data_IF_944412816961
#
_entry.id   IF_944412816961
#
_cell.length_a   1.000
_cell.length_b   1.000
_cell.length_c   1.000
_cell.angle_alpha   90.00
_cell.angle_beta   90.00
_cell.angle_gamma   90.00
#
_symmetry.space_group_name_H-M   'P 1'
#
loop_
_entity.id
_entity.type
_entity.pdbx_description
1 polymer ?
#
# COMPACT_ATOMS: atom_id res chain seq x y z
N UNK A 1 -33.84 -3.87 -34.87
CA UNK A 1 -34.15 -3.07 -33.79
C UNK A 1 -35.25 -2.44 -33.55
N UNK A 2 -36.13 -3.44 -32.69
CA UNK A 2 -37.61 -2.85 -32.11
C UNK A 2 -37.36 -1.46 -31.56
N UNK A 3 -37.61 -0.29 -32.09
CA UNK A 3 -37.45 1.08 -31.59
C UNK A 3 -39.41 1.50 -31.19
N UNK A 4 -39.58 1.81 -29.93
CA UNK A 4 -40.68 2.33 -29.59
C UNK A 4 -40.70 3.54 -29.34
N UNK A 5 -41.99 4.47 -29.91
CA UNK A 5 -41.81 5.88 -29.58
C UNK A 5 -42.60 6.32 -29.02
N UNK A 6 -42.64 7.39 -27.98
CA UNK A 6 -43.54 7.61 -26.71
C UNK A 6 -43.62 9.35 -27.13
N UNK A 7 -44.68 9.82 -27.81
CA UNK A 7 -44.68 11.49 -27.07
C UNK A 7 -45.65 12.13 -26.03
N UNK A 8 -44.44 12.60 -25.65
CA UNK A 8 -44.39 13.52 -24.11
C UNK A 8 -45.30 14.78 -24.39
N UNK A 9 -45.90 14.96 -23.28
CA UNK A 9 -47.16 15.78 -22.85
C UNK A 9 -46.38 17.24 -23.71
N UNK A 10 -45.04 17.80 -23.37
CA UNK A 10 -44.95 18.83 -24.20
C UNK A 10 -44.55 18.84 -25.66
N UNK A 11 -45.18 17.87 -26.51
CA UNK A 11 -45.14 17.38 -28.22
C UNK A 11 -43.46 16.43 -28.35
N UNK A 12 -42.80 16.57 -27.12
CA UNK A 12 -41.34 16.02 -27.80
C UNK A 12 -41.62 14.77 -27.73
N UNK A 13 -40.74 14.18 -28.62
CA UNK A 13 -40.83 12.61 -29.32
C UNK A 13 -39.61 11.84 -28.23
N UNK A 14 -39.80 10.95 -27.67
CA UNK A 14 -38.64 9.92 -27.10
C UNK A 14 -38.83 8.70 -27.55
N UNK A 15 -37.50 8.32 -28.35
CA UNK A 15 -37.37 7.72 -29.15
C UNK A 15 -36.36 6.33 -27.83
N UNK A 16 -36.86 4.72 -28.17
CA UNK A 16 -36.49 3.60 -26.85
C UNK A 16 -36.17 2.56 -28.18
N UNK A 17 -34.58 2.06 -27.81
CA UNK A 17 -34.43 0.61 -28.02
C UNK A 17 -34.54 -0.11 -27.42
N UNK A 18 -34.67 -1.67 -27.89
CA UNK A 18 -34.69 -2.65 -26.83
C UNK A 18 -33.01 -3.17 -27.28
N UNK A 19 -32.50 -3.48 -26.23
CA UNK A 19 -30.99 -3.66 -26.57
C UNK A 19 -31.36 -5.79 -26.45
N UNK A 20 -29.87 -6.33 -26.53
CA UNK A 20 -29.89 -7.49 -26.60
C UNK A 20 -29.95 -8.08 -25.63
N UNK A 21 -30.14 -7.69 -24.20
CA UNK A 21 -30.05 -8.02 -23.24
C UNK A 21 -32.01 -7.66 -22.44
N UNK A 22 -32.58 -7.20 -23.14
CA UNK A 22 -34.17 -7.27 -23.14
C UNK A 22 -34.26 -5.66 -22.26
N UNK A 23 -33.96 -5.03 -22.06
CA UNK A 23 -33.63 -3.91 -21.84
C UNK A 23 -34.44 -2.77 -22.66
N UNK A 24 -35.02 -1.44 -22.04
CA UNK A 24 -35.27 -0.43 -22.89
C UNK A 24 -34.19 0.69 -22.96
N UNK A 25 -33.95 1.45 -23.77
CA UNK A 25 -32.71 2.23 -23.64
C UNK A 25 -33.36 3.87 -24.23
N UNK A 26 -33.65 4.40 -23.44
CA UNK A 26 -34.35 6.07 -24.10
C UNK A 26 -32.59 6.49 -24.98
N UNK A 27 -32.93 6.50 -26.78
CA UNK A 27 -32.10 6.84 -27.28
C UNK A 27 -32.25 8.67 -27.66
N UNK A 28 -33.00 9.14 -27.29
CA UNK A 28 -33.41 10.75 -27.37
C UNK A 28 -33.66 11.68 -25.99
N UNK A 29 -33.16 11.55 -24.90
CA UNK A 29 -33.35 11.80 -23.97
C UNK A 29 -32.07 11.58 -22.64
N UNK A 30 -30.92 11.46 -23.40
CA UNK A 30 -29.74 11.01 -21.84
C UNK A 30 -29.61 12.20 -21.24
N UNK A 31 -30.45 12.49 -19.96
CA UNK A 31 -29.94 13.03 -18.92
C UNK A 31 -28.47 13.03 -18.38
N UNK A 32 -27.64 14.24 -18.47
CA UNK A 32 -26.21 14.16 -18.04
C UNK A 32 -26.36 13.53 -16.71
N UNK A 33 -25.13 12.64 -16.70
CA UNK A 33 -24.73 11.60 -15.28
C UNK A 33 -24.23 12.55 -14.47
N UNK A 34 -25.20 13.26 -13.27
CA UNK A 34 -24.24 14.20 -12.69
C UNK A 34 -23.34 12.77 -11.80
N UNK A 35 -22.15 13.22 -11.50
CA UNK A 35 -21.27 12.68 -10.65
C UNK A 35 -21.24 13.36 -9.86
N UNK A 36 -21.18 13.21 -8.31
CA UNK A 36 -20.48 13.52 -6.61
C UNK A 36 -19.54 13.21 -6.92
N UNK A 37 -18.43 13.56 -6.32
CA UNK A 37 -17.42 13.83 -5.37
C UNK A 37 -17.53 14.27 -3.59
N UNK A 38 -17.64 12.99 -2.93
CA UNK A 38 -17.10 12.67 -1.71
C UNK A 38 -15.94 12.81 -1.66
N UNK A 39 -15.34 14.17 -0.67
CA UNK A 39 -13.57 14.35 -0.25
C UNK A 39 -13.41 13.84 0.49
N UNK A 40 -11.91 13.24 0.78
CA UNK A 40 -11.82 12.54 2.00
C UNK A 40 -11.44 13.43 3.04
N UNK A 41 -10.94 13.12 4.40
CA UNK A 41 -10.80 14.09 5.23
C UNK A 41 -9.35 13.90 5.52
N UNK A 42 -8.65 12.69 4.67
CA UNK A 42 -7.46 12.38 4.97
C UNK A 42 -7.59 11.14 3.87
N UNK A 43 -6.57 10.69 3.50
CA UNK A 43 -5.70 10.25 2.55
C UNK A 43 -4.30 9.08 3.28
N UNK A 44 -4.93 7.81 3.87
CA UNK A 44 -4.50 6.85 4.17
C UNK A 44 -3.42 6.13 3.02
N UNK A 45 -2.22 5.37 3.16
CA UNK A 45 -1.96 4.20 2.58
C UNK A 45 -2.40 3.25 1.81
N UNK A 46 -3.86 2.91 1.97
CA UNK A 46 -4.79 2.33 1.91
C UNK A 46 -6.26 2.86 1.32
N UNK A 47 -6.68 4.32 1.16
CA UNK A 47 -7.08 5.06 0.58
C UNK A 47 -7.82 4.53 -0.63
N UNK A 48 -8.44 3.91 -0.65
CA UNK A 48 -8.74 2.52 -1.83
C UNK A 48 -10.85 2.86 -1.88
N UNK A 49 -11.25 3.00 -3.01
CA UNK A 49 -12.46 2.90 -2.94
C UNK A 49 -14.02 1.75 -2.54
N UNK A 50 -12.88 0.38 -2.14
CA UNK A 50 -13.73 -0.10 -0.87
C UNK A 50 -13.63 0.28 0.20
N UNK A 51 -12.49 1.11 0.52
CA UNK A 51 -12.70 1.57 2.04
C UNK A 51 -13.59 2.72 2.55
N UNK A 52 -14.05 3.34 1.21
CA UNK A 52 -15.12 4.39 1.49
C UNK A 52 -14.38 5.72 1.19
N UNK A 53 -13.44 5.49 0.35
CA UNK A 53 -12.31 7.01 0.35
C UNK A 53 -11.83 6.93 -0.98
N UNK A 54 -11.99 8.12 -1.62
CA UNK A 54 -13.03 8.98 -1.69
C UNK A 54 -13.57 8.87 -2.65
N UNK A 55 -14.99 8.45 -2.68
CA UNK A 55 -16.23 7.77 -3.56
C UNK A 55 -16.58 8.77 -4.76
N UNK A 56 -16.69 8.45 -6.16
CA UNK A 56 -17.19 8.77 -7.10
C UNK A 56 -18.73 8.39 -7.43
N UNK A 57 -19.33 9.02 -6.90
CA UNK A 57 -20.96 8.37 -7.70
C UNK A 57 -21.60 8.98 -8.55
N UNK A 58 -22.80 8.27 -9.64
CA UNK A 58 -24.12 8.90 -10.45
C UNK A 58 -25.53 9.15 -9.24
N UNK A 59 -25.38 10.36 -9.33
CA UNK A 59 -26.58 11.14 -8.69
C UNK A 59 -27.39 10.68 -8.76
N UNK A 60 -28.61 10.64 -7.85
CA UNK A 60 -28.37 10.35 -6.74
C UNK A 60 -28.66 9.82 -6.02
N UNK A 61 -27.32 8.58 -5.67
CA UNK A 61 -27.05 7.68 -4.67
C UNK A 61 -26.90 8.52 -3.40
N UNK A 62 -27.26 7.97 -2.74
CA UNK A 62 -26.74 8.02 -1.12
C UNK A 62 -25.45 7.72 -1.00
N UNK A 63 -24.39 8.87 -0.07
CA UNK A 63 -22.98 8.37 -0.10
C UNK A 63 -22.45 6.80 -0.06
N UNK A 64 -22.55 6.63 -1.13
CA UNK A 64 -21.79 5.63 -1.05
C UNK A 64 -20.20 4.68 -0.53
N UNK A 65 -20.03 3.47 -0.15
CA UNK A 65 -19.05 3.12 0.44
C UNK A 65 -17.73 3.12 -0.77
N UNK A 66 -18.22 3.00 -1.80
CA UNK A 66 -17.11 2.43 -2.94
C UNK A 66 -17.74 3.43 -4.68
N UNK A 67 -16.96 3.40 -5.59
CA UNK A 67 -17.46 3.89 -6.76
C UNK A 67 -18.55 3.30 -7.35
N UNK A 68 -19.73 3.76 -7.38
CA UNK A 68 -20.77 3.93 -8.01
C UNK A 68 -21.22 4.49 -9.25
N UNK A 69 -20.21 3.81 -10.68
CA UNK A 69 -19.90 3.96 -12.00
C UNK A 69 -20.66 3.16 -12.31
N UNK A 70 -21.44 2.93 -13.12
CA UNK A 70 -22.19 1.88 -14.23
C UNK A 70 -21.08 1.05 -14.45
N UNK A 71 -22.07 -0.60 -15.18
CA UNK A 71 -21.08 -0.89 -15.94
C UNK A 71 -19.76 -1.05 -16.55
N UNK A 72 -19.77 0.21 -17.01
CA UNK A 72 -19.34 0.62 -18.53
C UNK A 72 -18.40 2.04 -18.54
N UNK A 73 -18.14 2.12 -17.01
CA UNK A 73 -16.99 3.56 -16.93
C UNK A 73 -15.65 2.96 -17.50
N UNK A 74 -15.37 3.69 -18.64
CA UNK A 74 -14.12 3.05 -19.50
C UNK A 74 -13.96 4.43 -19.90
N UNK A 75 -12.54 4.66 -20.92
CA UNK A 75 -12.05 5.87 -21.21
C UNK A 75 -10.81 6.04 -20.15
N UNK A 76 -10.72 7.47 -19.88
CA UNK A 76 -9.56 8.31 -19.22
C UNK A 76 -10.34 7.89 -17.76
N UNK A 77 -11.69 8.37 -17.51
CA UNK A 77 -11.88 8.21 -16.07
C UNK A 77 -11.53 6.78 -15.62
N UNK A 78 -12.27 5.31 -16.28
CA UNK A 78 -12.12 4.38 -15.96
C UNK A 78 -10.88 4.16 -15.88
N UNK A 79 -9.69 4.26 -16.53
CA UNK A 79 -8.24 4.02 -16.66
C UNK A 79 -7.82 5.20 -15.34
N UNK A 80 -8.29 6.18 -14.71
CA UNK A 80 -7.91 6.43 -13.71
C UNK A 80 -8.23 5.88 -12.41
N UNK A 81 -9.38 5.51 -12.63
CA UNK A 81 -9.91 4.77 -11.41
C UNK A 81 -8.86 2.97 -11.16
N UNK A 82 -8.97 2.82 -12.32
CA UNK A 82 -7.91 1.51 -11.95
C UNK A 82 -6.56 1.63 -11.69
N UNK A 83 -5.68 2.87 -11.75
CA UNK A 83 -4.73 3.00 -11.42
C UNK A 83 -4.76 3.42 -10.05
N UNK A 84 -5.98 4.32 -9.50
CA UNK A 84 -5.93 4.92 -8.09
C UNK A 84 -6.13 3.55 -7.38
N UNK A 85 -7.13 2.32 -7.48
CA UNK A 85 -8.07 1.11 -6.59
C UNK A 85 -7.16 -0.22 -7.18
N UNK A 86 -6.48 -0.35 -8.24
CA UNK A 86 -5.74 -1.14 -7.98
C UNK A 86 -4.28 -1.27 -8.65
N UNK A 87 -3.89 -0.59 -9.59
CA UNK A 87 -2.36 -0.43 -10.03
C UNK A 87 -1.43 0.43 -8.42
N UNK A 88 -1.81 1.50 -7.80
CA UNK A 88 -1.32 1.89 -6.65
C UNK A 88 -1.15 1.45 -5.67
N UNK A 89 -2.37 0.75 -4.97
CA UNK A 89 -2.76 -0.15 -4.24
C UNK A 89 -1.55 -1.41 -4.02
N UNK A 90 -1.77 -2.39 -5.15
CA UNK A 90 -0.68 -2.96 -5.33
C UNK A 90 0.82 -3.20 -5.22
N UNK A 91 1.15 -1.63 -6.01
CA UNK A 91 2.55 -0.56 -5.71
C UNK A 91 2.79 -0.45 -4.50
N UNK A 92 1.94 -0.16 -3.56
CA UNK A 92 2.11 0.25 -2.11
C UNK A 92 2.38 -0.89 -1.28
N UNK A 93 1.54 -2.10 -1.66
CA UNK A 93 1.48 -3.49 -1.10
C UNK A 93 2.86 -3.80 -1.42
N UNK A 94 3.67 -3.52 -2.36
CA UNK A 94 5.18 -4.24 -2.54
C UNK A 94 5.86 -3.46 -2.19
N UNK A 95 5.89 -2.00 -1.50
CA UNK A 95 6.87 -1.16 -1.09
C UNK A 95 6.59 -1.41 0.43
N UNK A 96 5.13 -1.55 1.08
CA UNK A 96 5.33 -1.81 2.56
C UNK A 96 5.99 -3.33 2.79
N UNK A 97 5.74 -3.92 1.80
CA UNK A 97 6.64 -5.37 1.82
C UNK A 97 7.99 -5.16 1.59
N UNK A 98 8.50 -4.69 0.84
CA UNK A 98 10.26 -4.32 1.15
C UNK A 98 10.32 -3.98 1.93
N UNK A 99 9.59 -2.60 2.79
CA UNK A 99 9.77 -1.96 4.09
C UNK A 99 10.00 -2.72 5.02
N UNK A 100 9.02 -3.82 5.48
CA UNK A 100 8.90 -4.85 6.41
C UNK A 100 9.91 -5.62 6.41
N UNK A 101 10.46 -6.12 5.32
CA UNK A 101 12.10 -6.86 5.16
C UNK A 101 12.75 -6.37 5.21
N UNK A 102 13.02 -5.06 4.93
CA UNK A 102 14.08 -3.93 5.38
C UNK A 102 14.64 -3.85 6.65
N UNK A 103 13.15 -3.30 7.05
CA UNK A 103 13.26 -3.23 8.80
C UNK A 103 13.32 -4.35 9.61
N UNK A 104 12.87 -5.70 9.44
CA UNK A 104 13.16 -6.80 10.16
C UNK A 104 14.33 -7.49 9.79
N UNK A 105 14.61 -7.18 8.75
CA UNK A 105 16.18 -8.60 9.04
C UNK A 105 17.45 -7.24 9.65
N UNK A 106 17.35 -5.79 9.19
CA UNK A 106 18.25 -4.99 9.91
C UNK A 106 18.27 -4.99 11.21
N UNK A 107 16.73 -4.99 11.59
CA UNK A 107 16.64 -5.66 13.21
C UNK A 107 17.33 -6.60 13.52
N UNK A 108 16.25 -7.68 12.89
CA UNK A 108 16.96 -9.24 13.85
C UNK A 108 18.44 -8.93 13.62
N UNK A 109 19.71 -8.44 13.09
CA UNK A 109 20.88 -8.16 12.87
C UNK A 109 21.20 -7.17 13.95
N UNK A 110 20.82 -6.15 14.06
CA UNK A 110 20.91 -4.86 15.09
C UNK A 110 20.49 -5.17 16.46
N UNK A 111 19.40 -6.10 16.79
CA UNK A 111 18.82 -7.36 17.97
C UNK A 111 20.24 -7.88 18.43
N UNK A 112 21.04 -8.55 17.70
CA UNK A 112 22.36 -9.27 18.42
C UNK A 112 23.30 -8.29 19.07
N UNK A 113 22.97 -7.05 18.89
CA UNK A 113 24.07 -6.23 19.43
C UNK A 113 23.62 -5.46 20.59
N UNK A 114 24.52 -4.98 21.51
CA UNK A 114 24.75 -4.23 22.33
C UNK A 114 25.39 -2.59 22.26
N UNK A 115 25.07 -1.35 22.55
CA UNK A 115 26.16 -0.82 22.45
C UNK A 115 26.13 -0.12 24.03
N UNK A 116 27.28 0.76 23.95
CA UNK A 116 28.16 0.78 25.54
C UNK A 116 27.01 1.60 26.23
N UNK A 117 25.99 2.03 25.81
CA UNK A 117 25.06 2.47 27.39
C UNK A 117 23.85 2.17 28.02
N UNK A 118 24.09 0.72 27.63
CA UNK A 118 23.05 -0.24 28.70
C UNK A 118 23.40 -0.41 29.80
N UNK A 119 23.75 0.62 30.15
CA UNK A 119 23.93 1.31 31.65
C UNK A 119 22.44 1.76 32.41
N UNK A 120 21.35 1.10 31.17
CA UNK A 120 19.74 1.81 31.70
C UNK A 120 19.59 0.69 31.97
N UNK A 121 18.85 0.72 33.58
CA UNK A 121 17.96 0.06 34.26
C UNK A 121 16.67 -0.75 33.93
N UNK A 122 16.91 -0.17 32.17
CA UNK A 122 15.27 -0.33 31.83
C UNK A 122 15.59 -1.08 30.16
N UNK A 123 14.89 -1.84 29.70
CA UNK A 123 14.80 -2.20 28.04
C UNK A 123 13.23 -2.29 27.84
N UNK A 124 12.31 -1.50 26.98
CA UNK A 124 11.35 -1.44 26.48
C UNK A 124 11.18 -2.06 25.06
N UNK A 125 10.68 -3.14 24.53
CA UNK A 125 10.13 -3.70 23.28
C UNK A 125 8.97 -2.96 22.60
N UNK A 126 9.48 -3.00 21.62
CA UNK A 126 8.23 -1.69 20.74
C UNK A 126 6.93 -3.27 19.84
N UNK A 127 7.21 -4.14 20.27
CA UNK A 127 6.17 -5.24 19.82
C UNK A 127 4.48 -5.31 20.88
N UNK A 128 3.65 -4.61 20.33
CA UNK A 128 2.22 -5.05 21.12
C UNK A 128 2.27 -6.74 20.84
N UNK A 129 2.08 -6.97 22.40
CA UNK A 129 2.43 -8.54 22.48
C UNK A 129 0.83 -8.85 22.74
N UNK A 130 -0.24 -7.71 23.12
CA UNK A 130 -1.27 -8.22 23.81
C UNK A 130 -2.34 -9.22 23.58
N UNK A 131 -2.65 -9.59 22.44
CA UNK A 131 -3.04 -10.68 21.76
C UNK A 131 -2.21 -12.12 20.53
N UNK A 132 -0.73 -11.70 20.97
CA UNK A 132 0.04 -13.03 20.15
C UNK A 132 0.01 -14.21 20.77
N UNK A 133 -0.09 -15.10 20.30
CA UNK A 133 0.27 -16.47 21.04
C UNK A 133 1.28 -17.37 19.91
N UNK A 134 2.30 -17.91 21.00
CA UNK A 134 3.06 -18.82 19.91
C UNK A 134 2.18 -20.11 19.23
N UNK A 135 3.01 -20.25 18.50
CA UNK A 135 2.74 -21.17 17.22
C UNK A 135 3.34 -22.46 17.56
N UNK A 136 4.28 -22.34 18.30
CA UNK A 136 5.49 -23.31 18.74
C UNK A 136 6.15 -23.13 20.18
N UNK A 137 6.60 -23.90 20.80
CA UNK A 137 7.32 -23.46 22.07
C UNK A 137 8.24 -22.88 21.68
N UNK A 138 8.51 -21.64 22.80
CA UNK A 138 9.80 -21.17 22.53
C UNK A 138 10.72 -21.98 22.44
N UNK A 139 12.44 -21.86 22.38
CA UNK A 139 13.71 -22.75 22.42
C UNK A 139 14.21 -21.51 22.15
N UNK A 140 15.85 -22.76 23.07
CA UNK A 140 16.89 -21.77 23.27
C UNK A 140 17.49 -21.21 24.25
N UNK A 141 18.20 -20.33 24.84
CA UNK A 141 18.89 -19.53 26.30
C UNK A 141 19.12 -18.04 25.63
N UNK A 142 19.31 -17.59 26.56
CA UNK A 142 19.35 -16.01 26.59
C UNK A 142 20.72 -15.68 27.30
N UNK A 143 21.40 -14.88 27.45
CA UNK A 143 22.41 -14.87 28.45
C UNK A 143 22.36 -13.11 28.92
N UNK A 144 22.49 -12.92 29.84
CA UNK A 144 22.01 -11.39 31.07
C UNK A 144 23.25 -11.33 31.41
N UNK A 145 23.55 -9.79 31.42
CA UNK A 145 25.35 -9.84 32.22
C UNK A 145 24.64 -8.26 32.39
N UNK A 146 25.09 -8.37 34.24
CA UNK A 146 24.75 -6.90 34.84
C UNK A 146 25.62 -6.10 34.80
N UNK A 147 25.41 -5.05 34.62
CA UNK A 147 26.81 -3.74 34.00
C UNK A 147 27.03 -2.99 35.63
N UNK A 148 27.95 -2.87 35.96
CA UNK A 148 27.84 -1.12 36.65
C UNK A 148 27.89 -0.18 35.56
N UNK A 149 28.41 1.09 36.00
CA UNK A 149 28.06 2.74 35.41
C UNK A 149 29.11 2.95 34.70
N UNK A 150 30.17 1.61 34.54
CA UNK A 150 31.35 2.33 33.60
C UNK A 150 31.09 0.84 32.75
N UNK A 151 29.99 0.20 32.15
CA UNK A 151 29.83 -0.75 31.77
C UNK A 151 30.32 -1.85 31.32
N UNK A 152 30.94 -2.17 32.94
CA UNK A 152 31.91 -3.65 32.86
C UNK A 152 30.88 -4.46 33.77
N UNK A 153 30.81 -5.88 33.22
CA UNK A 153 30.53 -6.80 33.54
C UNK A 153 30.57 -7.86 34.79
N UNK A 154 29.83 -7.28 36.51
CA UNK A 154 29.74 -7.38 37.24
C UNK A 154 29.43 -8.54 37.91
N UNK A 155 28.31 -9.93 36.63
CA UNK A 155 27.60 -11.14 37.19
C UNK A 155 27.00 -11.31 35.59
N UNK A 156 26.70 -12.70 35.62
CA UNK A 156 25.85 -12.98 34.39
C UNK A 156 25.32 -13.84 34.72
N UNK A 157 23.98 -14.33 34.16
CA UNK A 157 23.17 -15.57 34.57
C UNK A 157 22.40 -15.62 33.21
N UNK A 158 22.38 -16.79 32.75
CA UNK A 158 21.70 -17.91 31.44
C UNK A 158 20.26 -18.32 31.71
N UNK A 159 19.40 -17.50 30.94
CA UNK A 159 18.02 -17.98 31.13
C UNK A 159 17.31 -18.75 29.92
N UNK A 160 16.68 -19.91 30.35
CA UNK A 160 16.48 -20.98 29.71
C UNK A 160 15.18 -20.18 28.97
N UNK A 161 14.62 -20.32 27.66
CA UNK A 161 12.98 -19.74 26.84
C UNK A 161 12.54 -21.01 26.27
N UNK A 162 13.09 -22.28 26.48
CA UNK A 162 12.80 -23.63 26.16
C UNK A 162 11.61 -24.44 26.87
N UNK A 163 10.65 -24.58 25.41
CA UNK A 163 9.27 -25.21 26.21
C UNK A 163 8.08 -23.82 26.35
N UNK A 164 8.47 -22.49 26.47
CA UNK A 164 7.27 -21.42 26.80
C UNK A 164 6.40 -21.32 25.51
N UNK A 165 5.41 -21.36 26.26
CA UNK A 165 4.12 -20.95 25.00
C UNK A 165 3.00 -20.47 24.94
N UNK A 166 3.94 -19.06 26.06
CA UNK A 166 2.79 -18.07 26.56
C UNK A 166 4.11 -16.49 26.95
N UNK A 167 3.84 -15.63 26.37
CA UNK A 167 4.47 -14.30 27.09
C UNK A 167 4.67 -14.52 28.41
N UNK A 168 3.62 -15.08 29.46
CA UNK A 168 3.72 -15.33 30.54
C UNK A 168 4.53 -16.53 31.04
N UNK A 169 5.16 -17.55 30.27
CA UNK A 169 5.73 -18.35 30.65
C UNK A 169 7.17 -17.85 30.46
N UNK A 170 7.51 -17.29 29.29
CA UNK A 170 8.72 -15.76 29.41
C UNK A 170 8.64 -15.29 30.41
N UNK A 171 7.93 -14.51 30.71
CA UNK A 171 8.20 -13.76 32.12
C UNK A 171 8.57 -14.50 33.37
N UNK A 172 7.90 -15.72 33.43
CA UNK A 172 8.13 -16.86 34.49
C UNK A 172 9.96 -17.55 34.12
N UNK A 173 9.84 -17.56 33.36
CA UNK A 173 11.46 -17.89 32.99
C UNK A 173 12.60 -16.68 33.04
N UNK A 174 12.50 -15.68 32.71
CA UNK A 174 13.11 -14.64 33.03
C UNK A 174 12.73 -14.23 34.50
N UNK A 175 11.98 -14.97 35.65
CA UNK A 175 11.61 -14.00 36.66
C UNK A 175 13.03 -14.62 37.41
N UNK A 176 13.87 -14.07 38.84
CA UNK A 176 14.98 -14.17 39.18
C UNK A 176 15.86 -13.45 38.79
N UNK A 177 16.20 -13.48 37.24
CA UNK A 177 17.44 -12.77 36.41
C UNK A 177 16.96 -11.61 35.97
N UNK A 178 15.87 -11.06 35.69
CA UNK A 178 14.97 -9.99 35.01
C UNK A 178 13.76 -9.82 35.51
N UNK A 179 13.65 -8.18 35.77
CA UNK A 179 12.00 -8.07 36.28
C UNK A 179 11.65 -7.93 34.99
N UNK A 180 10.39 -8.30 34.72
CA UNK A 180 9.82 -8.39 33.23
C UNK A 180 8.13 -7.98 33.37
N UNK A 181 7.40 -6.37 33.18
CA UNK A 181 6.05 -6.77 32.90
C UNK A 181 5.82 -5.85 31.43
N UNK A 182 4.69 -5.90 31.22
CA UNK A 182 3.83 -5.73 30.10
C UNK A 182 3.10 -4.57 30.48
N UNK A 183 3.41 -3.71 29.51
CA UNK A 183 2.87 -2.07 29.93
C UNK A 183 1.72 -1.98 29.69
N UNK A 184 0.89 -0.56 29.47
CA UNK A 184 -0.57 -0.62 29.14
C UNK A 184 -0.31 -0.88 27.12
N UNK A 185 0.53 -0.44 26.73
CA UNK A 185 0.37 -0.36 25.52
C UNK A 185 0.80 -1.89 24.55
N UNK A 186 1.22 -2.91 25.66
CA UNK A 186 0.99 -4.23 25.19
C UNK A 186 2.51 -4.62 25.13
N UNK A 187 3.25 -3.88 25.37
CA UNK A 187 4.94 -3.99 24.95
C UNK A 187 5.91 -4.76 26.45
N UNK A 188 6.60 -5.33 26.13
CA UNK A 188 7.60 -6.34 27.22
C UNK A 188 8.57 -5.49 27.81
N UNK A 189 8.78 -5.12 28.48
CA UNK A 189 9.41 -3.75 29.60
C UNK A 189 10.39 -4.80 30.31
N UNK A 190 11.99 -4.82 30.27
CA UNK A 190 12.72 -5.46 31.50
C UNK A 190 13.41 -4.49 31.72
N UNK A 191 13.64 -4.93 33.12
CA UNK A 191 14.16 -4.01 33.94
C UNK A 191 14.96 -4.71 34.92
N UNK A 192 15.85 -4.34 35.71
CA UNK A 192 16.73 -4.57 36.58
C UNK A 192 16.25 -5.56 38.01
N UNK A 193 16.27 -6.61 38.48
CA UNK A 193 15.41 -7.64 39.22
C UNK A 193 15.98 -6.75 40.92
N UNK A 194 14.88 -6.83 41.89
CA UNK A 194 15.69 -6.17 43.00
C UNK A 194 16.49 -7.05 44.35
N UNK A 195 16.67 -8.62 43.26
CA UNK A 195 18.01 -9.15 43.65
C UNK A 195 19.19 -9.01 42.81
N UNK A 196 19.04 -7.86 42.02
CA UNK A 196 20.18 -8.03 41.34
C UNK A 196 21.62 -7.47 42.28
N UNK A 197 22.78 -8.07 41.39
CA UNK A 197 24.32 -7.91 42.26
C UNK A 197 24.71 -6.73 42.85
N UNK A 198 24.65 -6.38 43.93
CA UNK A 198 25.56 -5.21 44.38
C UNK A 198 26.22 -4.39 43.42
N UNK A 199 25.94 -3.17 42.96
CA UNK A 199 26.33 -2.13 42.05
C UNK A 199 25.93 -2.39 40.80
N UNK A 200 24.97 -3.11 40.38
CA UNK A 200 24.19 -3.31 39.14
C UNK A 200 23.76 -2.16 38.69
N UNK A 201 23.87 -1.51 37.66
CA UNK A 201 23.11 0.04 37.38
C UNK A 201 22.33 -0.26 35.89
N UNK A 202 22.75 -1.25 35.25
CA UNK A 202 21.88 -1.71 33.95
C UNK A 202 22.16 -3.30 33.66
N UNK A 203 22.02 -3.50 32.36
CA UNK A 203 22.39 -4.95 32.21
C UNK A 203 22.24 -4.88 30.30
N UNK A 204 22.95 -6.05 30.07
CA UNK A 204 23.40 -6.34 28.55
C UNK A 204 22.51 -7.35 28.05
N UNK A 205 22.12 -7.89 26.99
CA UNK A 205 21.00 -9.07 26.93
C UNK A 205 22.18 -9.38 25.71
N UNK A 206 22.28 -10.79 25.59
CA UNK A 206 23.02 -11.59 24.22
C UNK A 206 22.04 -12.63 24.31
N UNK A 207 20.93 -12.15 22.82
CA UNK A 207 20.05 -13.51 22.20
C UNK A 207 20.71 -14.75 22.26
N UNK A 208 21.69 -15.21 22.49
CA UNK A 208 22.26 -16.49 22.09
C UNK A 208 21.41 -17.28 21.15
N UNK A 209 20.79 -18.39 21.30
CA UNK A 209 19.92 -19.26 20.14
C UNK A 209 18.82 -18.97 20.24
N UNK A 210 17.94 -18.39 21.19
CA UNK A 210 16.70 -17.67 21.82
C UNK A 210 15.78 -17.50 21.09
N UNK A 211 14.57 -18.61 20.18
CA UNK A 211 13.93 -18.35 19.12
C UNK A 211 12.21 -18.41 20.10
N UNK A 212 11.35 -17.38 19.01
CA UNK A 212 10.08 -17.72 19.49
C UNK A 212 9.79 -17.86 17.86
N UNK A 213 8.81 -18.40 17.64
CA UNK A 213 7.72 -18.76 16.49
C UNK A 213 6.41 -18.08 16.34
N UNK A 214 5.43 -17.14 15.93
CA UNK A 214 4.72 -16.40 15.72
C UNK A 214 3.89 -17.23 14.91
N UNK A 215 2.72 -17.17 15.53
CA UNK A 215 1.57 -17.71 14.57
C UNK A 215 1.06 -16.50 13.95
N UNK A 216 1.36 -15.41 13.93
CA UNK A 216 0.30 -14.03 13.04
C UNK A 216 1.75 -13.67 11.92
N UNK A 217 3.02 -14.22 12.10
CA UNK A 217 4.11 -13.74 10.77
C UNK A 217 4.47 -15.17 10.26
N UNK A 218 3.80 -16.32 10.88
CA UNK A 218 4.60 -17.61 9.98
C UNK A 218 5.91 -17.85 9.77
N UNK A 219 6.49 -17.13 10.82
CA UNK A 219 8.29 -17.11 10.49
C UNK A 219 8.96 -17.22 12.50
N UNK A 220 10.05 -17.49 12.64
CA UNK A 220 10.84 -18.06 13.60
C UNK A 220 11.70 -16.65 13.53
N UNK A 221 11.69 -16.00 14.82
CA UNK A 221 12.40 -14.84 15.10
C UNK A 221 13.16 -15.14 16.32
N UNK A 222 14.35 -13.93 16.44
CA UNK A 222 15.37 -14.15 17.74
C UNK A 222 14.76 -13.81 18.77
N UNK A 223 14.95 -13.47 20.01
CA UNK A 223 14.27 -13.12 21.65
C UNK A 223 13.73 -11.99 21.60
N UNK A 224 14.48 -11.00 21.23
CA UNK A 224 14.85 -9.37 21.19
C UNK A 224 13.84 -9.60 20.18
N UNK A 225 14.11 -9.90 18.78
CA UNK A 225 13.51 -9.20 17.48
C UNK A 225 12.34 -9.57 17.80
N UNK A 226 11.34 -10.80 18.21
CA UNK A 226 10.29 -10.98 18.60
C UNK A 226 9.35 -10.00 19.10
N UNK A 227 10.27 -9.16 20.74
CA UNK A 227 9.38 -8.51 21.32
C UNK A 227 10.12 -7.41 21.13
N UNK A 228 10.66 -6.77 19.51
CA UNK A 228 10.94 -5.57 19.65
C UNK A 228 11.91 -4.71 19.95
N UNK A 229 12.52 -5.64 21.10
CA UNK A 229 13.88 -5.49 22.24
C UNK A 229 14.97 -5.06 20.88
N UNK A 230 15.35 -3.56 21.41
CA UNK A 230 16.42 -2.96 20.42
C UNK A 230 16.33 -2.87 19.28
N UNK A 231 15.06 -2.25 18.48
CA UNK A 231 15.22 -1.91 17.47
C UNK A 231 15.91 -0.88 16.55
N UNK A 232 16.43 -1.10 15.66
CA UNK A 232 17.03 0.28 14.89
C UNK A 232 16.20 1.14 14.03
N UNK A 233 14.90 0.50 13.52
CA UNK A 233 13.83 0.86 12.72
C UNK A 233 12.50 0.74 13.90
N UNK A 234 11.74 1.33 13.92
CA UNK A 234 10.73 1.20 14.32
C UNK A 234 9.46 1.93 13.05
N UNK A 235 7.82 1.39 13.37
CA UNK A 235 6.93 1.85 12.84
C UNK A 235 5.77 2.29 14.13
N UNK A 236 5.84 3.25 14.73
CA UNK A 236 5.35 3.87 15.72
C UNK A 236 3.88 3.51 15.38
N UNK A 237 3.49 3.79 14.73
CA UNK A 237 1.89 4.18 14.64
C UNK A 237 0.85 2.77 13.79
N UNK A 238 1.95 1.56 13.61
CA UNK A 238 1.65 0.31 13.21
C UNK A 238 2.30 -0.59 13.77
N UNK A 239 1.33 -1.68 14.15
CA UNK A 239 2.26 -2.68 15.09
C UNK A 239 3.23 -3.67 14.35
N UNK A 240 4.35 -3.85 15.15
CA UNK A 240 5.39 -4.62 14.47
C UNK A 240 5.22 -5.84 13.91
N UNK A 241 4.39 -6.79 14.44
CA UNK A 241 3.43 -7.58 14.18
C UNK A 241 2.37 -7.30 13.32
N UNK A 242 2.11 -8.41 12.13
CA UNK A 242 0.78 -8.02 11.66
C UNK A 242 -0.25 -8.46 12.23
N UNK A 243 -1.64 -7.76 12.54
CA UNK A 243 -2.71 -8.38 12.76
C UNK A 243 -3.02 -10.36 12.49
N UNK A 244 -3.24 -11.09 13.71
CA UNK A 244 -3.33 -12.62 13.13
C UNK A 244 -3.95 -12.52 11.33
N UNK A 245 -3.70 -12.96 10.29
CA UNK A 245 -4.27 -12.95 9.52
C UNK A 245 -4.09 -11.81 8.29
N UNK A 246 -3.44 -10.71 8.92
CA UNK A 246 -3.47 -9.39 7.42
C UNK A 246 -1.59 -10.02 7.31
N UNK A 247 -1.49 -9.90 6.06
CA UNK A 247 -0.36 -10.89 5.75
C UNK A 247 0.85 -9.85 5.96
N UNK A 248 0.25 -8.34 5.47
CA UNK A 248 1.47 -7.00 5.45
C UNK A 248 0.64 -5.82 5.98
N UNK A 249 1.55 -4.84 7.05
CA UNK A 249 1.48 -3.88 7.16
C UNK A 249 1.42 -2.92 6.65
N UNK A 250 0.11 -2.15 6.10
CA UNK A 250 -0.12 -1.52 5.12
C UNK A 250 0.65 0.00 5.84
N UNK A 251 0.98 0.86 4.91
CA UNK A 251 1.64 1.96 5.53
C UNK A 251 2.68 2.09 5.89
N UNK A 252 3.63 0.81 6.24
CA UNK A 252 4.88 0.79 6.50
C UNK A 252 5.66 1.16 5.82
N UNK A 253 5.84 1.69 4.75
CA UNK A 253 6.81 2.65 3.97
C UNK A 253 6.60 4.23 4.23
N UNK A 254 5.78 5.00 4.69
CA UNK A 254 5.63 6.03 5.08
C UNK A 254 5.42 6.62 6.55
N UNK A 255 5.83 4.81 7.62
CA UNK A 255 6.03 5.16 8.96
C UNK A 255 7.12 4.64 9.57
N UNK A 256 7.62 4.06 8.60
CA UNK A 256 9.27 3.70 9.08
C UNK A 256 10.01 4.95 9.06
N UNK A 257 10.84 4.72 10.43
CA UNK A 257 11.70 5.37 10.99
C UNK A 257 13.02 4.80 12.11
N UNK A 258 14.05 5.71 12.09
CA UNK A 258 14.61 4.90 13.35
C UNK A 258 14.26 5.92 14.38
N UNK A 259 14.77 4.32 15.51
CA UNK A 259 14.43 4.65 16.76
C UNK A 259 14.65 6.46 17.28
N UNK A 260 13.85 7.08 17.75
CA UNK A 260 14.09 8.53 18.44
C UNK A 260 15.22 8.57 19.28
N UNK A 261 15.86 7.38 20.40
CA UNK A 261 16.99 8.07 21.01
C UNK A 261 18.42 7.61 20.35
N UNK A 262 18.15 6.78 19.36
CA UNK A 262 19.59 6.88 18.72
C UNK A 262 19.43 7.86 17.86
N UNK A 263 18.26 8.35 17.41
CA UNK A 263 18.53 9.71 16.38
C UNK A 263 19.04 11.19 17.34
N UNK A 264 19.14 10.97 18.52
CA UNK A 264 19.18 12.16 19.68
C UNK A 264 20.41 11.66 19.85
N UNK A 265 21.04 10.48 20.44
CA UNK A 265 22.44 10.04 20.39
C UNK A 265 22.66 9.03 19.90
N UNK A 266 23.47 9.28 18.57
CA UNK A 266 24.03 8.02 17.78
C UNK A 266 25.14 6.73 19.14
N UNK A 267 25.33 7.41 20.26
CA UNK A 267 26.13 6.43 21.08
C UNK A 267 25.05 5.08 21.50
N UNK A 268 23.78 5.41 21.33
CA UNK A 268 22.35 4.30 21.27
C UNK A 268 22.46 3.50 20.33
N UNK A 269 23.30 3.11 19.16
CA UNK A 269 23.39 2.43 18.29
C UNK A 269 24.36 0.86 18.63
N UNK A 270 23.56 0.11 18.73
CA UNK A 270 24.31 -1.43 18.75
C UNK A 270 25.85 -1.50 18.21
N UNK A 271 26.89 -1.44 18.44
CA UNK A 271 28.19 -2.05 17.34
C UNK A 271 29.01 -3.49 17.65
N UNK A 272 28.18 -3.64 18.88
CA UNK A 272 28.98 -5.32 18.70
C UNK A 272 28.29 -6.02 19.89
N UNK A 273 28.74 -6.89 19.65
CA UNK A 273 27.95 -8.14 20.61
C UNK A 273 28.10 -8.38 21.86
N UNK A 274 27.19 -8.46 22.94
CA UNK A 274 27.45 -8.77 24.26
C UNK A 274 28.51 -10.18 24.52
N UNK A 275 29.42 -10.18 25.24
CA UNK A 275 30.59 -11.15 25.40
C UNK A 275 30.09 -12.04 26.42
N UNK A 276 29.62 -13.11 25.88
CA UNK A 276 28.90 -14.14 26.97
C UNK A 276 30.25 -14.83 27.34
N UNK A 277 29.44 -14.42 28.77
CA UNK A 277 30.85 -15.06 30.07
C UNK A 277 30.12 -16.61 30.53
N UNK A 278 30.94 -17.27 30.64
CA UNK A 278 30.28 -18.21 31.69
C UNK A 278 29.87 -17.94 33.34
N UNK A 279 28.98 -18.27 33.57
CA UNK A 279 28.44 -18.16 35.14
C UNK A 279 29.51 -18.54 35.99
N UNK A 280 30.03 -17.90 36.68
CA UNK A 280 30.07 -16.57 37.48
C UNK A 280 30.82 -15.85 36.77
N UNK A 281 30.42 -14.64 36.08
CA UNK A 281 31.12 -13.67 35.60
C UNK A 281 32.89 -13.84 35.85
N UNK A 282 33.34 -12.99 35.45
CA UNK A 282 35.06 -13.49 35.39
C UNK A 282 35.36 -12.42 36.91
N UNK A 283 36.30 -12.69 37.41
CA UNK A 283 37.20 -11.76 38.39
C UNK A 283 37.81 -10.67 38.54
N UNK A 284 37.84 -9.99 36.81
CA UNK A 284 38.19 -8.88 36.77
C UNK A 284 37.32 -8.32 35.81
N UNK A 285 35.98 -7.91 36.33
CA UNK A 285 34.87 -6.88 35.94
C UNK A 285 35.11 -6.96 34.17
N UNK A 286 35.35 -7.56 33.41
CA UNK A 286 35.65 -7.32 31.82
C UNK A 286 34.68 -6.24 31.42
N UNK A 287 34.71 -5.16 30.35
CA UNK A 287 33.56 -4.58 29.49
C UNK A 287 32.60 -5.49 29.10
N UNK A 288 31.36 -5.34 28.72
CA UNK A 288 30.57 -5.92 28.16
C UNK A 288 30.49 -6.09 26.49
N UNK A 289 31.03 -5.04 25.80
CA UNK A 289 31.64 -4.91 24.50
C UNK A 289 32.72 -4.78 24.53
N UNK A 290 33.78 -4.75 23.68
CA UNK A 290 35.05 -4.68 23.42
C UNK A 290 34.95 -3.20 22.68
N UNK A 291 35.95 -2.44 22.81
CA UNK A 291 36.40 -0.94 21.76
C UNK A 291 36.68 -2.00 20.34
N UNK A 292 36.00 -1.33 19.22
CA UNK A 292 36.45 -2.10 18.05
C UNK A 292 35.90 -3.39 17.37
N UNK A 293 34.82 -3.71 18.48
CA UNK A 293 34.13 -5.14 18.09
C UNK A 293 32.76 -4.03 17.11
N UNK A 294 32.97 -4.66 15.58
CA UNK A 294 32.10 -4.03 14.80
C UNK A 294 30.91 -5.61 14.07
N UNK A 295 30.92 -6.52 14.62
CA UNK A 295 30.30 -7.83 14.27
C UNK A 295 29.03 -7.19 14.34
N UNK A 296 28.01 -6.93 14.66
CA UNK A 296 26.77 -6.11 14.98
C UNK A 296 26.98 -5.54 13.48
N UNK A 297 28.09 -4.63 13.23
CA UNK A 297 27.74 -3.58 11.63
C UNK A 297 28.24 -4.73 10.81
N UNK A 298 28.99 -5.98 10.45
CA UNK A 298 29.49 -6.47 10.11
C UNK A 298 27.84 -7.16 9.39
N UNK A 299 27.14 -7.96 10.64
CA UNK A 299 25.92 -8.68 10.40
C UNK A 299 24.80 -8.06 9.94
N UNK A 300 24.80 -6.54 10.51
CA UNK A 300 23.55 -5.36 9.26
C UNK A 300 24.21 -5.19 7.71
N UNK A 301 25.76 -5.00 7.35
CA UNK A 301 25.99 -5.23 6.09
C UNK A 301 25.54 -6.51 5.26
N UNK A 302 25.66 -7.83 6.16
CA UNK A 302 25.34 -8.96 5.43
C UNK A 302 24.06 -9.23 5.11
N UNK A 303 23.07 -8.86 6.43
CA UNK A 303 21.53 -8.65 5.93
C UNK A 303 21.09 -8.03 4.31
N UNK A 304 21.64 -7.08 3.88
CA UNK A 304 21.56 -6.65 2.80
C UNK A 304 21.69 -7.58 1.43
N UNK A 305 22.70 -8.43 2.12
CA UNK A 305 23.36 -9.40 0.62
C UNK A 305 23.05 -10.76 1.18
N UNK A 306 22.48 -11.05 1.80
CA UNK A 306 21.79 -12.45 2.14
C UNK A 306 20.55 -12.83 1.53
N UNK A 307 20.25 -13.36 0.92
CA UNK A 307 18.97 -14.32 0.12
C UNK A 307 18.04 -14.69 0.84
N UNK A 308 16.76 -14.60 1.36
CA UNK A 308 15.85 -14.90 1.71
C UNK A 308 14.51 -15.30 1.08
N UNK A 309 13.78 -16.18 1.15
CA UNK A 309 12.13 -15.94 0.38
C UNK A 309 11.47 -14.72 1.33
N UNK A 310 10.80 -14.15 -0.01
CA UNK A 310 10.59 -12.80 0.25
C UNK A 310 8.78 -12.78 -0.29
N UNK A 311 7.77 -12.97 1.28
CA UNK A 311 6.54 -13.54 0.46
C UNK A 311 5.58 -12.62 -0.18
N UNK A 312 4.88 -13.00 -1.28
CA UNK A 312 3.97 -12.11 -1.92
C UNK A 312 2.75 -11.22 -0.72
N UNK A 313 3.23 -10.19 -0.90
CA UNK A 313 2.09 -8.88 -0.54
C UNK A 313 0.66 -8.82 -0.90
N UNK A 314 0.07 -9.36 -1.78
CA UNK A 314 -1.03 -9.41 -2.80
C UNK A 314 -1.38 -8.83 -3.82
N UNK A 315 -0.08 -8.00 -3.55
CA UNK A 315 0.32 -6.86 -5.13
C UNK A 315 0.39 -7.55 -6.02
N UNK A 316 1.92 -6.86 -6.64
CA UNK A 316 2.41 -7.51 -8.45
C UNK A 316 3.33 -8.53 -7.77
N UNK A 317 3.78 -8.55 -7.04
CA UNK A 317 5.12 -9.65 -6.90
C UNK A 317 4.90 -10.64 -6.18
N UNK A 318 5.10 -12.24 -6.59
CA UNK A 318 4.94 -13.59 -6.38
C UNK A 318 5.92 -13.39 -5.13
N UNK A 319 6.15 -14.84 -4.48
CA UNK A 319 6.78 -15.07 -3.46
C UNK A 319 8.64 -15.91 -4.50
N UNK A 320 9.29 -14.73 -4.20
CA UNK A 320 10.84 -14.87 -4.80
C UNK A 320 11.83 -14.77 -3.86
N UNK A 321 12.82 -15.52 -3.68
CA UNK A 321 13.90 -16.21 -3.58
C UNK A 321 15.40 -14.74 -3.68
N UNK A 322 15.31 -13.95 -3.03
CA UNK A 322 16.01 -12.64 -3.07
C UNK A 322 16.79 -12.07 -1.90
N UNK A 323 18.20 -11.09 -2.74
CA UNK A 323 18.61 -10.00 -1.43
C UNK A 323 17.35 -8.89 -1.42
N UNK A 324 17.80 -7.83 -0.32
CA UNK A 324 16.38 -6.26 -0.30
C UNK A 324 16.36 -6.14 -1.86
N UNK A 325 17.65 -5.28 -2.56
CA UNK A 325 18.33 -4.98 -3.23
C UNK A 325 17.53 -5.28 -4.67
N UNK A 326 17.97 -7.01 -4.59
CA UNK A 326 16.61 -7.77 -5.88
C UNK A 326 15.29 -7.46 -5.58
N UNK A 327 15.21 -7.59 -4.54
CA UNK A 327 13.27 -7.40 -4.50
C UNK A 327 12.49 -5.81 -5.18
N UNK A 328 13.86 -4.93 -4.77
CA UNK A 328 13.72 -3.64 -5.14
C UNK A 328 13.83 -3.48 -6.89
N UNK A 329 14.64 -4.14 -6.90
CA UNK A 329 15.03 -4.24 -8.66
C UNK A 329 13.71 -4.46 -9.19
N UNK A 330 13.22 -6.41 -8.90
CA UNK A 330 12.25 -6.82 -9.22
C UNK A 330 10.67 -5.95 -9.31
N UNK A 331 10.51 -5.17 -7.91
CA UNK A 331 9.52 -4.20 -8.22
C UNK A 331 9.75 -3.04 -9.41
N UNK A 332 10.76 -2.14 -9.24
CA UNK A 332 11.50 -1.51 -10.51
C UNK A 332 10.76 -2.27 -12.03
N UNK A 333 11.14 -3.02 -12.03
CA UNK A 333 11.09 -4.02 -13.24
C UNK A 333 9.53 -4.29 -13.77
N UNK A 334 9.10 -4.34 -12.86
CA UNK A 334 7.75 -4.93 -12.97
C UNK A 334 6.83 -3.53 -13.55
N UNK A 335 7.25 -2.48 -12.47
CA UNK A 335 6.64 -1.18 -13.00
C UNK A 335 6.87 -0.61 -14.40
N UNK A 336 8.45 -0.86 -14.84
CA UNK A 336 8.58 -0.65 -16.06
C UNK A 336 8.12 -1.00 -16.95
N UNK A 337 7.70 -2.52 -17.02
CA UNK A 337 7.23 -3.38 -18.05
C UNK A 337 5.40 -3.20 -17.81
N UNK A 338 4.61 -3.02 -16.68
CA UNK A 338 3.61 -2.46 -16.91
C UNK A 338 3.46 -0.63 -17.31
N UNK A 339 4.01 -0.19 -17.55
CA UNK A 339 4.10 1.22 -17.92
C UNK A 339 4.47 1.20 -19.39
N UNK A 340 5.32 -0.34 -19.65
CA UNK A 340 5.51 0.11 -21.31
C UNK A 340 4.35 -0.18 -22.15
N UNK A 341 3.49 -1.86 -21.15
CA UNK A 341 2.32 -2.13 -21.87
C UNK A 341 1.52 -1.17 -22.31
N UNK A 342 0.76 -0.31 -20.93
CA UNK A 342 0.43 1.01 -20.99
C UNK A 342 0.26 2.05 -21.70
N UNK A 343 1.74 2.37 -22.06
CA UNK A 343 1.75 3.63 -23.08
C UNK A 343 1.78 2.59 -24.39
N UNK A 344 2.12 1.19 -24.61
CA UNK A 344 1.74 0.52 -25.92
C UNK A 344 0.03 0.78 -26.04
N UNK A 345 -0.72 0.38 -25.32
CA UNK A 345 -2.19 0.04 -25.14
C UNK A 345 -2.66 1.72 -25.05
N UNK A 346 -2.54 2.63 -25.26
CA UNK A 346 -2.83 4.00 -25.48
C UNK A 346 -2.32 4.68 -26.43
N UNK A 347 -0.93 4.58 -27.11
CA UNK A 347 -0.97 4.53 -28.61
C UNK A 347 -2.34 3.57 -29.35
N UNK A 348 -2.77 2.39 -28.97
CA UNK A 348 -3.18 1.83 -29.91
C UNK A 348 -4.80 2.46 -30.13
N UNK A 349 -4.80 2.93 -28.71
CA UNK A 349 -6.41 3.48 -28.38
C UNK A 349 -6.41 4.80 -28.91
N UNK A 350 -5.06 5.58 -29.31
CA UNK A 350 -5.46 7.00 -29.98
C UNK A 350 -5.53 6.72 -31.46
N UNK A 351 -4.84 5.79 -31.64
CA UNK A 351 -4.50 5.39 -33.31
C UNK A 351 -6.51 5.00 -33.59
N UNK A 352 -6.97 4.08 -33.16
CA UNK A 352 -8.44 3.81 -33.28
C UNK A 352 -8.80 4.80 -32.80
N UNK A 353 -9.18 5.81 -32.11
CA UNK A 353 -9.33 7.33 -31.99
C UNK A 353 -9.84 8.02 -32.98
N UNK A 354 -8.48 7.96 -33.34
CA UNK A 354 -8.18 8.78 -34.48
C UNK A 354 -8.60 8.60 -36.15
N UNK A 355 -9.02 7.49 -36.28
CA UNK A 355 -9.41 6.44 -37.47
C UNK A 355 -11.15 6.61 -37.26
N UNK A 356 -11.34 6.28 -36.49
CA UNK A 356 -13.03 6.52 -36.12
C UNK A 356 -13.36 7.45 -36.26
N UNK A 357 -12.75 8.33 -35.47
CA UNK A 357 -12.74 10.40 -35.39
C UNK A 357 -12.60 10.35 -37.19
N UNK A 358 -11.73 9.99 -38.10
CA UNK A 358 -11.62 10.55 -39.33
C UNK A 358 -12.94 9.54 -40.55
N UNK A 359 -13.29 8.61 -39.84
CA UNK A 359 -14.40 7.91 -40.85
C UNK A 359 -15.43 8.71 -40.05
N UNK A 360 -15.85 9.34 -38.99
CA UNK A 360 -16.89 10.06 -38.59
C UNK A 360 -17.20 11.26 -39.15
N UNK A 361 -16.12 11.85 -39.22
CA UNK A 361 -16.03 13.51 -40.11
C UNK A 361 -15.96 13.45 -41.11
N UNK A 362 -15.74 11.92 -42.09
CA UNK A 362 -15.98 12.11 -43.84
C UNK A 362 -17.07 11.28 -43.53
N UNK A 363 -18.41 11.21 -43.03
CA UNK A 363 -19.12 10.41 -43.10
C UNK A 363 -20.75 11.45 -42.77
N UNK A 364 -20.01 12.33 -41.31
CA UNK A 364 -21.52 13.44 -41.07
C UNK A 364 -20.78 14.80 -41.82
N UNK A 365 -19.55 15.03 -42.08
CA UNK A 365 -18.74 15.56 -43.07
C UNK A 365 -19.78 16.09 -44.00
N UNK A 366 -20.06 17.78 -44.22
CA UNK A 366 -20.49 17.85 -45.02
C UNK A 366 -19.81 18.71 -46.47
N UNK A 367 -19.54 18.43 -47.71
CA UNK A 367 -18.71 18.90 -48.67
C UNK A 367 -19.21 20.49 -48.86
N UNK A 368 -18.83 21.21 -48.42
CA UNK A 368 -19.08 22.91 -48.72
C UNK A 368 -19.23 23.03 -50.50
N UNK A 369 -18.40 22.66 -51.11
CA UNK A 369 -18.18 22.47 -51.94
C UNK A 369 -19.53 21.73 -52.98
N UNK A 370 -20.19 20.73 -52.75
CA UNK A 370 -21.05 20.41 -52.93
C UNK A 370 -22.76 21.03 -52.66
N UNK A 371 -22.40 20.63 -51.20
CA UNK A 371 -23.70 22.46 -50.40
C UNK A 371 -23.57 23.47 -51.51
N UNK A 372 -22.49 23.84 -51.85
CA UNK A 372 -23.08 24.82 -52.15
C UNK A 372 -23.23 25.56 -54.13
N UNK A 373 -22.83 24.08 -54.80
CA UNK A 373 -23.18 23.28 -55.99
C UNK A 373 -24.54 23.11 -55.83
N UNK A 374 -25.11 22.24 -54.80
CA UNK A 374 -26.36 22.37 -54.54
C UNK A 374 -27.52 23.30 -54.45
N UNK A 375 -26.98 24.05 -53.88
CA UNK A 375 -27.58 25.44 -53.55
C UNK A 375 -27.67 26.73 -54.47
N UNK A 376 -26.44 26.58 -55.44
CA UNK A 376 -26.69 27.18 -56.87
C UNK A 376 -27.60 26.82 -57.30
N UNK A 377 -27.64 25.01 -57.96
CA UNK A 377 -28.77 24.53 -58.77
C UNK A 377 -30.44 24.70 -57.98
N UNK A 378 -30.95 24.88 -56.57
CA UNK A 378 -31.57 25.33 -56.18
C UNK A 378 -32.03 26.96 -56.58
N UNK A 379 -31.18 27.49 -56.22
CA UNK A 379 -31.10 28.42 -56.53
C UNK A 379 -31.85 29.04 -58.29
N UNK A 380 -31.16 28.49 -59.09
CA UNK A 380 -31.75 28.19 -60.90
C UNK A 380 -32.58 27.97 -60.64
N UNK A 381 -33.02 26.91 -59.92
CA UNK A 381 -34.40 25.89 -60.16
C UNK A 381 -35.51 26.99 -59.41
N UNK A 382 -35.28 27.44 -58.66
CA UNK A 382 -36.34 28.50 -58.03
C UNK A 382 -36.47 29.70 -58.81
N UNK A 383 -35.26 30.35 -59.34
CA UNK A 383 -35.46 31.63 -60.17
C UNK A 383 -36.28 31.09 -61.40
N UNK A 384 -36.17 29.84 -62.39
CA UNK A 384 -36.51 28.88 -63.07
C UNK A 384 -38.03 28.92 -63.05
N UNK A 385 -38.48 28.71 -61.59
CA UNK A 385 -39.80 28.00 -61.27
C UNK A 385 -40.69 29.55 -60.92
N UNK A 386 -39.82 30.50 -60.15
CA UNK A 386 -40.52 32.08 -60.37
C UNK A 386 -41.05 32.45 -61.86
N UNK A 387 -39.88 31.80 -63.05
CA UNK A 387 -40.30 32.20 -64.44
C UNK A 387 -41.25 31.85 -64.71
N UNK A 388 -41.13 30.07 -65.12
CA UNK A 388 -42.54 29.70 -64.90
C UNK A 388 -43.94 29.97 -64.55
N UNK A 389 -44.19 30.18 -63.22
CA UNK A 389 -45.19 31.12 -62.58
C UNK A 389 -45.53 32.22 -62.80
N UNK A 390 -44.77 33.40 -63.53
CA UNK A 390 -44.72 35.07 -63.84
C UNK A 390 -45.80 34.12 -65.30
N UNK A 391 -44.94 33.50 -65.94
CA UNK A 391 -45.58 33.26 -66.73
C UNK A 391 -46.96 32.87 -67.47
N UNK A 392 -47.18 32.02 -66.59
CA UNK A 392 -48.44 30.98 -65.84
C UNK A 392 -49.45 32.35 -65.46
N UNK A 393 -48.76 33.43 -65.11
CA UNK A 393 -49.98 34.72 -64.41
C UNK A 393 -50.27 35.72 -65.61
N UNK A 394 -49.45 35.62 -66.31
CA UNK A 394 -49.29 36.62 -67.90
C UNK A 394 -50.25 35.63 -69.06
N UNK A 395 -50.07 34.69 -68.47
CA UNK A 395 -51.28 33.77 -69.53
C UNK A 395 -52.79 33.49 -69.27
N UNK A 396 -52.73 33.60 -67.74
CA UNK A 396 -53.92 33.86 -67.04
C UNK A 396 -54.20 35.51 -67.38
N UNK A 397 -53.69 36.23 -67.14
CA UNK A 397 -54.11 37.74 -66.73
C UNK A 397 -54.65 37.78 -69.10
N UNK A 398 -53.86 37.13 -69.77
CA UNK A 398 -54.28 37.45 -71.32
C UNK A 398 -55.49 36.75 -71.41
N UNK A 399 -55.71 35.38 -70.76
CA UNK A 399 -57.52 34.60 -70.83
C UNK A 399 -58.75 36.05 -70.83
N UNK A 400 -57.79 36.46 -69.14
CA UNK A 400 -58.86 37.22 -68.10
C UNK A 400 -59.35 38.58 -69.04
N UNK A 401 -58.48 39.04 -69.51
CA UNK A 401 -58.81 40.68 -70.60
C UNK A 401 -59.41 39.85 -72.60
N UNK A 402 -58.95 38.55 -72.64
CA UNK A 402 -60.33 38.30 -73.51
C UNK A 402 -61.56 38.09 -73.04
N UNK A 403 -61.48 37.89 -71.75
CA UNK A 403 -63.45 37.57 -71.22
C UNK A 403 -64.06 38.71 -71.03
N UNK A 404 -63.52 39.70 -70.89
CA UNK A 404 -64.09 41.10 -70.72
C UNK A 404 -64.09 41.78 -72.46
#
# INVERSE_FOLDING_TARGET
MDVSTFQRDNGAIAVMGKMSDGSTKMMVDSREVQFDFSKASALGPVATSSDGFPTLSSAPSPAAASDQLGPNTGGKLGALLDVRDNMLTDFHRDLDRLTQVVRDRVNAAHNQGTYQNQGQATLTGSADISSDTFSSPATGSLTVNYTNASNEVIGSATVSIAGDTSVADVQASLAGTLASTVNADGQLELSLPGGAPAGATGFTLNTGDATIASTELGDTRGFSHYFGLNNLFETPDLPLLPSAGAGDITGAAGDIQVRSDIKQDSANLSYGSATQYPSPAPATNPPAVYAGDNTVAQAMADSFEDRSTIAASGGNLRNVNTTMSGYAADLLSFQASETSRTDTARDFQQTMYDELKFRSDSKSGVNIDEELSNMLVFEQAYNASARVISTVQQMFDTLDRMMN
#
